data_IF_060010380829
#
_entry.id   IF_060010380829
#
_cell.length_a   1.000
_cell.length_b   1.000
_cell.length_c   1.000
_cell.angle_alpha   90.00
_cell.angle_beta   90.00
_cell.angle_gamma   90.00
#
_symmetry.space_group_name_H-M   'P 1'
#
loop_
_entity.id
_entity.type
_entity.pdbx_description
1 polymer ?
#
# COMPACT_ATOMS: atom_id res chain seq x y z
N UNK A 1 10.37 -3.86 -6.71
CA UNK A 1 10.81 -4.26 -5.50
C UNK A 1 12.21 -3.71 -5.19
N UNK A 2 13.22 -3.81 -6.44
CA UNK A 2 14.52 -2.89 -5.98
C UNK A 2 14.05 -1.27 -5.60
N UNK A 3 13.29 -0.78 -5.93
CA UNK A 3 13.22 0.73 -5.23
C UNK A 3 12.89 0.59 -4.03
N UNK A 4 12.12 -0.10 -3.12
CA UNK A 4 11.22 -0.68 -2.44
C UNK A 4 12.63 -0.63 -1.06
N UNK A 5 13.28 -1.98 -1.81
CA UNK A 5 14.41 -2.53 -0.95
C UNK A 5 15.23 -1.93 -0.81
N UNK A 6 15.94 -0.94 -1.56
CA UNK A 6 16.88 0.41 -1.62
C UNK A 6 16.98 1.44 -0.61
N UNK A 7 15.56 1.71 -1.13
CA UNK A 7 15.13 2.69 0.14
C UNK A 7 14.89 2.09 1.54
N UNK A 8 14.36 1.07 2.09
CA UNK A 8 14.75 0.14 3.19
C UNK A 8 15.88 0.15 3.95
N UNK A 9 17.12 -0.51 2.65
CA UNK A 9 18.22 -0.90 3.21
C UNK A 9 19.10 0.25 3.58
N UNK A 10 18.89 1.68 2.83
CA UNK A 10 19.62 3.01 2.87
C UNK A 10 18.56 3.81 4.50
N UNK A 11 17.52 3.31 4.35
CA UNK A 11 17.10 4.26 5.62
C UNK A 11 17.36 3.77 6.92
N UNK A 12 17.51 2.46 6.65
CA UNK A 12 18.10 1.41 8.16
C UNK A 12 19.34 1.85 8.11
N UNK A 13 19.96 1.81 7.54
CA UNK A 13 21.95 2.36 7.26
C UNK A 13 22.04 3.60 8.04
N UNK A 14 21.11 4.36 6.97
CA UNK A 14 21.23 5.64 8.28
C UNK A 14 20.99 5.92 9.45
N UNK A 15 20.08 4.84 9.72
CA UNK A 15 19.44 5.09 10.98
C UNK A 15 20.33 3.95 12.13
N UNK A 16 21.18 3.15 11.67
CA UNK A 16 22.09 2.63 12.64
C UNK A 16 23.37 3.83 12.68
N UNK A 17 23.90 3.99 11.47
CA UNK A 17 24.99 5.32 11.77
C UNK A 17 24.68 6.39 12.77
N UNK A 18 23.84 6.85 12.73
CA UNK A 18 23.54 7.66 13.41
C UNK A 18 23.35 7.70 14.68
N UNK A 19 22.69 6.21 15.18
CA UNK A 19 22.65 5.98 16.50
C UNK A 19 23.96 5.80 17.14
N UNK A 20 25.10 5.13 16.37
CA UNK A 20 26.40 4.69 16.81
C UNK A 20 26.97 6.06 17.26
N UNK A 21 26.42 6.98 16.15
CA UNK A 21 27.18 8.27 16.64
C UNK A 21 26.28 9.46 17.87
N UNK A 22 25.43 8.56 18.52
CA UNK A 22 24.66 9.50 19.69
C UNK A 22 23.69 10.35 19.00
N UNK A 23 22.94 9.96 17.69
CA UNK A 23 22.28 11.26 16.87
C UNK A 23 21.03 10.15 16.32
N UNK A 24 19.95 10.93 16.47
CA UNK A 24 18.87 10.99 16.42
C UNK A 24 18.37 11.35 15.07
N UNK A 25 17.58 10.69 13.75
CA UNK A 25 16.90 11.19 12.76
C UNK A 25 15.90 12.18 12.98
N UNK A 26 15.62 12.34 14.34
CA UNK A 26 14.68 13.43 14.37
C UNK A 26 13.28 13.31 13.80
N UNK A 27 12.50 13.04 13.33
CA UNK A 27 11.44 12.66 12.45
C UNK A 27 12.60 13.18 10.93
N UNK A 28 13.29 12.86 10.22
CA UNK A 28 13.51 13.28 8.89
C UNK A 28 13.06 11.98 8.20
N UNK A 29 12.87 10.92 8.39
CA UNK A 29 12.05 10.15 7.84
C UNK A 29 10.37 10.39 7.61
N UNK A 30 10.22 11.12 8.72
CA UNK A 30 8.52 11.66 8.81
C UNK A 30 8.07 12.28 7.61
N UNK A 31 9.29 12.78 7.13
CA UNK A 31 9.26 13.83 5.11
C UNK A 31 9.00 12.90 4.50
N UNK A 32 9.54 11.60 4.36
CA UNK A 32 9.13 10.60 3.54
C UNK A 32 7.53 10.08 3.83
N UNK A 33 7.00 9.80 4.82
CA UNK A 33 5.82 8.72 5.42
C UNK A 33 4.92 10.21 4.90
N UNK A 34 3.76 9.67 4.63
CA UNK A 34 2.56 10.09 4.69
C UNK A 34 1.56 10.80 6.05
N UNK A 35 1.18 11.99 6.41
CA UNK A 35 0.80 12.55 7.20
C UNK A 35 -0.70 12.10 7.19
N UNK A 36 -1.16 12.02 8.37
CA UNK A 36 -2.97 12.18 7.70
C UNK A 36 -3.15 13.62 8.00
N UNK A 37 -2.71 14.60 8.84
CA UNK A 37 -2.66 15.87 8.59
C UNK A 37 -2.54 17.05 7.80
N UNK A 38 -3.55 17.43 7.20
CA UNK A 38 -4.12 18.33 6.25
C UNK A 38 -2.78 19.03 5.74
N UNK A 39 -2.54 20.26 6.71
CA UNK A 39 -1.89 21.17 7.14
C UNK A 39 -0.44 20.41 7.03
N UNK A 40 0.24 19.48 7.45
CA UNK A 40 1.28 18.77 7.06
C UNK A 40 1.78 18.12 5.76
N UNK A 41 0.77 17.48 5.26
CA UNK A 41 0.20 17.15 3.66
C UNK A 41 1.07 18.64 2.58
N UNK A 42 -0.13 19.82 3.13
CA UNK A 42 0.60 20.82 2.38
C UNK A 42 2.07 21.37 2.23
N UNK A 43 2.86 20.92 3.23
CA UNK A 43 4.40 20.81 3.50
C UNK A 43 4.69 20.13 2.81
N UNK A 44 4.50 18.80 2.78
CA UNK A 44 5.32 17.69 1.90
C UNK A 44 4.63 16.73 1.21
N UNK A 45 3.76 17.52 0.32
CA UNK A 45 3.17 16.56 -0.41
C UNK A 45 3.60 16.02 -1.66
N UNK A 46 4.70 15.45 -1.41
CA UNK A 46 5.28 14.23 -2.52
C UNK A 46 5.67 12.90 -1.45
N UNK A 47 4.94 13.53 -0.49
CA UNK A 47 4.54 12.12 0.75
C UNK A 47 4.03 10.97 0.36
N UNK A 48 2.61 11.71 -0.63
CA UNK A 48 1.59 11.12 -1.63
C UNK A 48 2.51 9.61 -2.32
N UNK A 49 3.62 9.59 -2.61
CA UNK A 49 4.05 9.10 -3.36
C UNK A 49 5.13 8.37 -2.71
N UNK A 50 5.96 9.04 -1.64
CA UNK A 50 7.40 8.24 -1.21
C UNK A 50 6.75 7.56 -0.09
N UNK A 51 5.95 7.38 0.67
CA UNK A 51 5.49 7.11 1.64
C UNK A 51 5.14 5.19 1.10
N UNK A 52 4.77 5.10 0.23
CA UNK A 52 4.42 3.71 -0.64
C UNK A 52 5.84 2.93 -1.32
N UNK A 53 6.90 3.46 -0.80
CA UNK A 53 8.73 2.64 -1.01
C UNK A 53 9.02 2.66 0.52
N UNK A 54 8.91 3.26 1.72
CA UNK A 54 9.10 3.34 3.30
C UNK A 54 8.35 2.12 3.66
N UNK A 55 9.38 1.22 4.42
CA UNK A 55 8.77 0.14 5.45
C UNK A 55 9.50 0.36 6.77
N UNK A 56 8.41 0.26 7.94
CA UNK A 56 8.76 0.13 9.14
C UNK A 56 9.78 -0.85 9.86
N UNK A 57 9.93 -2.08 9.10
CA UNK A 57 10.61 -2.90 9.81
C UNK A 57 10.89 -4.21 8.36
N UNK A 58 11.94 -5.47 8.95
CA UNK A 58 12.41 -6.20 8.19
C UNK A 58 10.84 -7.27 7.76
N UNK A 59 10.21 -7.29 8.38
CA UNK A 59 8.97 -8.23 8.29
C UNK A 59 8.06 -7.77 7.19
N UNK A 60 7.51 -6.02 7.72
CA UNK A 60 7.09 -5.30 6.99
C UNK A 60 7.50 -5.54 5.63
N UNK A 61 8.68 -5.22 5.31
CA UNK A 61 9.30 -5.23 3.74
C UNK A 61 9.17 -6.25 3.36
N UNK A 62 9.30 -7.59 3.87
CA UNK A 62 9.53 -9.06 3.25
C UNK A 62 8.29 -9.27 2.95
N UNK A 63 7.56 -9.24 3.52
CA UNK A 63 5.66 -9.92 3.63
C UNK A 63 5.26 -8.26 2.01
N UNK A 64 5.65 -7.39 2.47
CA UNK A 64 5.12 -6.38 0.88
C UNK A 64 5.67 -6.93 -0.30
N UNK A 65 7.10 -7.15 -0.28
CA UNK A 65 7.87 -7.74 -1.48
C UNK A 65 7.55 -9.18 -2.20
N UNK A 66 7.22 -10.19 -0.95
CA UNK A 66 6.68 -11.33 -1.38
C UNK A 66 5.13 -10.97 -1.93
N UNK A 67 4.69 -10.34 -1.75
CA UNK A 67 3.29 -10.28 -1.98
C UNK A 67 3.18 -9.53 -3.72
N UNK A 68 4.19 -8.47 -3.80
CA UNK A 68 4.50 -7.72 -4.73
C UNK A 68 4.87 -9.02 -6.20
N UNK A 69 5.68 -9.30 -5.39
CA UNK A 69 6.55 -10.41 -6.49
C UNK A 69 5.65 -11.49 -7.11
N UNK A 70 5.00 -11.77 -5.69
CA UNK A 70 4.05 -13.23 -6.72
C UNK A 70 2.70 -12.90 -7.45
N UNK A 71 1.74 -11.63 -6.59
CA UNK A 71 1.05 -11.34 -7.05
C UNK A 71 1.61 -10.31 -8.42
N UNK A 72 2.49 -9.68 -8.27
CA UNK A 72 2.98 -8.78 -10.01
C UNK A 72 3.56 -9.78 -10.69
N UNK A 73 4.15 -10.84 -10.78
CA UNK A 73 3.90 -11.93 -11.53
C UNK A 73 2.65 -12.62 -11.94
N UNK A 74 1.88 -12.65 -11.57
CA UNK A 74 0.06 -13.24 -11.24
C UNK A 74 -0.25 -12.22 -12.77
N UNK A 75 -0.08 -10.86 -11.96
CA UNK A 75 -0.75 -9.82 -12.89
C UNK A 75 -0.02 -9.37 -14.33
N UNK A 76 0.72 -9.70 -14.43
CA UNK A 76 1.65 -9.76 -15.26
C UNK A 76 1.20 -10.44 -16.76
N UNK A 77 0.43 -11.83 -15.91
CA UNK A 77 0.34 -12.91 -17.49
C UNK A 77 -1.37 -12.35 -18.08
N UNK A 78 -2.00 -11.03 -17.44
CA UNK A 78 -3.04 -10.40 -17.66
C UNK A 78 -3.07 -9.40 -18.65
N UNK A 79 -2.20 -8.41 -17.96
CA UNK A 79 -1.46 -7.24 -18.06
C UNK A 79 -0.09 -6.73 -18.52
N UNK A 80 0.28 -5.42 -19.17
CA UNK A 80 1.10 -5.71 -19.11
C UNK A 80 2.37 -4.82 -18.46
N UNK A 81 3.62 -5.19 -18.37
CA UNK A 81 4.67 -4.00 -17.51
C UNK A 81 4.28 -2.48 -16.99
N UNK A 82 3.84 -2.16 -18.33
CA UNK A 82 3.02 -0.65 -18.30
C UNK A 82 2.20 -0.71 -16.76
N UNK A 83 1.03 -1.31 -16.99
CA UNK A 83 -0.12 -1.32 -16.41
C UNK A 83 0.35 -1.81 -14.73
N UNK A 84 1.38 -2.79 -14.61
CA UNK A 84 1.75 -2.67 -13.24
C UNK A 84 2.49 -1.95 -12.90
N UNK A 85 3.15 -0.86 -13.21
CA UNK A 85 3.73 0.49 -12.80
C UNK A 85 2.51 1.28 -12.16
N UNK A 86 1.48 1.50 -13.27
CA UNK A 86 0.37 2.52 -13.01
C UNK A 86 -0.41 2.13 -11.96
N UNK A 87 -1.20 0.54 -12.11
CA UNK A 87 -1.62 0.42 -10.80
C UNK A 87 -1.24 0.41 -9.79
N UNK A 88 0.30 -0.02 -9.29
CA UNK A 88 0.92 0.21 -8.23
C UNK A 88 1.03 2.01 -8.04
N UNK A 89 1.18 2.83 -8.59
CA UNK A 89 1.35 4.19 -7.91
C UNK A 89 -0.38 4.46 -7.57
N UNK A 90 -1.21 4.33 -8.70
CA UNK A 90 -2.41 4.68 -8.75
C UNK A 90 -3.08 4.11 -7.17
N UNK A 91 -2.83 2.42 -6.93
CA UNK A 91 -3.20 1.92 -5.74
C UNK A 91 -2.60 2.77 -4.64
N UNK A 92 -1.90 3.23 -4.62
CA UNK A 92 -0.72 4.02 -3.10
C UNK A 92 -1.30 5.44 -2.99
N UNK A 93 -1.50 5.87 -4.53
CA UNK A 93 -2.24 7.26 -4.40
C UNK A 93 -3.81 7.47 -3.83
N UNK A 94 -4.65 6.36 -4.28
CA UNK A 94 -5.97 6.26 -3.91
C UNK A 94 -5.92 5.46 -2.34
N UNK A 95 -5.02 4.89 -1.66
CA UNK A 95 -4.76 4.30 -0.36
C UNK A 95 -4.30 5.15 0.12
N UNK A 96 -3.04 6.37 -0.28
CA UNK A 96 -2.80 7.54 0.85
C UNK A 96 -3.85 8.44 0.88
N UNK A 97 -4.86 8.77 -0.40
CA UNK A 97 -6.06 9.81 0.04
C UNK A 97 -7.18 8.98 0.50
N UNK A 98 -7.71 7.84 0.90
CA UNK A 98 -8.45 7.59 1.54
C UNK A 98 -8.08 7.33 2.80
N UNK A 99 -6.95 7.24 3.22
CA UNK A 99 -6.57 7.26 4.82
C UNK A 99 -6.73 9.17 5.30
N UNK A 100 -5.93 9.82 4.86
CA UNK A 100 -5.92 11.04 4.82
C UNK A 100 -7.18 10.99 5.13
N UNK A 101 -8.25 11.21 4.22
CA UNK A 101 -9.53 11.55 4.47
C UNK A 101 -10.36 11.12 5.04
N UNK A 102 -9.89 9.92 5.90
CA UNK A 102 -10.79 8.93 6.55
C UNK A 102 -10.30 10.12 8.24
N UNK A 103 -9.17 10.02 8.36
CA UNK A 103 -8.27 10.44 9.40
C UNK A 103 -8.94 12.30 9.48
N UNK A 104 -9.85 12.63 8.88
CA UNK A 104 -10.29 13.95 8.98
C UNK A 104 -11.12 14.06 8.88
N UNK A 105 -12.00 12.86 8.43
CA UNK A 105 -13.71 13.24 8.09
C UNK A 105 -13.98 12.72 9.38
N UNK A 106 -13.71 11.62 10.39
CA UNK A 106 -14.50 10.79 11.19
C UNK A 106 -13.87 11.27 12.43
N UNK A 107 -14.49 11.17 13.64
CA UNK A 107 -14.39 11.73 14.93
C UNK A 107 -13.47 11.20 15.30
N UNK A 108 -13.82 9.70 14.94
CA UNK A 108 -13.11 8.71 16.09
C UNK A 108 -11.53 9.01 15.90
N UNK A 109 -11.00 9.33 14.57
CA UNK A 109 -9.32 9.51 14.18
C UNK A 109 -8.79 10.73 14.13
N UNK A 110 -9.75 11.97 14.24
CA UNK A 110 -9.15 13.35 14.56
C UNK A 110 -8.43 13.48 15.80
N UNK A 111 -8.73 12.46 17.05
CA UNK A 111 -7.14 13.12 17.75
C UNK A 111 -6.21 12.52 17.64
N UNK A 112 -5.66 11.54 16.67
CA UNK A 112 -4.75 11.01 15.96
C UNK A 112 -4.18 11.96 14.59
N UNK A 113 -4.84 12.59 14.47
CA UNK A 113 -4.72 13.03 12.77
C UNK A 113 -3.39 13.73 12.59
N UNK A 114 -3.00 14.34 13.77
CA UNK A 114 -1.51 15.33 14.12
C UNK A 114 -0.67 14.36 14.10
N UNK A 115 -0.75 13.33 14.87
CA UNK A 115 0.63 12.38 15.03
C UNK A 115 0.48 11.25 14.16
N UNK A 116 -0.38 10.73 13.31
CA UNK A 116 -0.48 9.57 12.34
C UNK A 116 0.33 9.78 11.35
N UNK A 117 1.16 9.05 10.73
CA UNK A 117 2.16 8.86 9.38
C UNK A 117 2.16 7.03 8.80
N UNK A 118 1.78 7.54 7.71
CA UNK A 118 1.50 5.96 6.93
C UNK A 118 2.69 5.71 6.19
N UNK A 119 3.57 4.58 5.97
CA UNK A 119 3.94 4.08 5.37
C UNK A 119 4.02 2.59 4.78
N UNK A 120 4.54 2.24 3.59
CA UNK A 120 4.47 0.71 3.06
C UNK A 120 3.67 0.37 1.45
N UNK A 121 4.38 -0.41 0.93
CA UNK A 121 3.86 -0.62 -0.52
C UNK A 121 2.41 -0.91 -0.20
N UNK A 122 1.63 -1.79 0.65
CA UNK A 122 0.60 -2.71 0.79
C UNK A 122 -0.57 -1.83 -0.01
N UNK A 123 -0.79 -0.71 0.36
CA UNK A 123 -1.98 -0.41 -0.58
C UNK A 123 -1.75 -0.30 -2.40
N UNK A 124 -0.89 -0.34 -2.55
CA UNK A 124 -0.38 -0.24 -4.35
C UNK A 124 -0.29 -2.40 -4.13
N UNK A 125 -0.10 -2.94 -3.21
CA UNK A 125 0.28 -4.43 -3.48
C UNK A 125 -1.44 -4.94 -4.07
N UNK A 126 -2.24 -4.20 -2.90
CA UNK A 126 -3.39 -4.72 -2.95
C UNK A 126 -4.51 -3.71 -4.03
N UNK A 127 -4.06 -3.11 -4.81
CA UNK A 127 -4.86 -2.78 -5.87
C UNK A 127 -4.17 -3.45 -7.14
N UNK A 128 -3.18 -4.43 -7.08
CA UNK A 128 -2.62 -5.43 -7.85
C UNK A 128 -3.14 -6.59 -8.16
N UNK A 129 -3.46 -6.98 -6.31
CA UNK A 129 -4.45 -8.31 -6.60
C UNK A 129 -5.82 -7.61 -6.73
N UNK A 130 -6.66 -6.82 -6.17
CA UNK A 130 -7.44 -6.76 -6.32
C UNK A 130 -8.19 -6.66 -8.35
N UNK A 131 -7.05 -6.05 -8.77
CA UNK A 131 -7.52 -5.49 -10.18
C UNK A 131 -7.17 -7.17 -10.82
N UNK A 132 -5.81 -7.98 -10.35
CA UNK A 132 -6.35 -9.46 -11.20
C UNK A 132 -7.20 -10.26 -10.67
N UNK A 133 -7.85 -9.92 -9.23
CA UNK A 133 -8.82 -11.05 -8.71
C UNK A 133 -10.26 -10.17 -10.05
N UNK A 134 -10.18 -8.95 -10.30
CA UNK A 134 -11.42 -8.38 -11.19
C UNK A 134 -11.58 -9.30 -12.55
N UNK A 135 -10.44 -9.34 -12.50
CA UNK A 135 -9.78 -9.76 -14.53
C UNK A 135 -9.80 -11.52 -14.37
N UNK A 136 -9.74 -12.30 -13.48
CA UNK A 136 -9.24 -13.75 -13.17
C UNK A 136 -9.70 -13.85 -11.90
N UNK A 137 -11.32 -13.97 -11.74
CA UNK A 137 -12.00 -14.00 -10.21
C UNK A 137 -11.78 -15.71 -9.92
N UNK A 138 -11.84 -16.64 -10.79
CA UNK A 138 -11.53 -17.88 -10.23
C UNK A 138 -10.20 -18.78 -10.36
N UNK A 139 -9.12 -17.98 -10.73
CA UNK A 139 -7.74 -18.56 -10.95
C UNK A 139 -7.48 -19.15 -9.44
N UNK A 140 -7.15 -20.32 -10.01
CA UNK A 140 -6.55 -21.21 -8.74
C UNK A 140 -5.21 -21.14 -8.15
N UNK A 141 -5.10 -20.53 -6.48
CA UNK A 141 -3.57 -20.45 -5.76
C UNK A 141 -3.98 -21.37 -4.96
N UNK A 142 -2.97 -21.80 -4.88
CA UNK A 142 -2.35 -23.41 -3.81
C UNK A 142 -2.04 -22.21 -2.78
N UNK A 143 -2.68 -21.97 -1.63
CA UNK A 143 -1.72 -21.99 -0.52
C UNK A 143 -1.09 -22.66 0.55
N UNK A 144 0.04 -22.65 1.07
CA UNK A 144 0.61 -23.91 1.57
C UNK A 144 -0.60 -25.13 2.56
N UNK A 145 -1.38 -24.07 3.60
CA UNK A 145 -2.02 -24.68 4.80
C UNK A 145 -3.46 -24.86 4.13
N UNK A 146 -4.12 -24.44 3.14
CA UNK A 146 -5.40 -24.20 3.26
C UNK A 146 -5.73 -24.68 1.36
N UNK A 147 -4.86 -25.55 0.85
CA UNK A 147 -4.68 -26.32 -0.69
C UNK A 147 -5.38 -24.76 -1.79
N UNK A 148 -5.90 -25.45 -2.46
CA UNK A 148 -6.22 -24.27 -3.07
C UNK A 148 -7.64 -23.44 -3.38
N UNK A 149 -7.25 -22.41 -3.42
CA UNK A 149 -8.41 -21.28 -2.86
C UNK A 149 -8.38 -20.81 -4.59
N UNK A 150 -9.84 -20.19 -4.86
CA UNK A 150 -9.85 -18.74 -5.78
C UNK A 150 -9.29 -17.40 -5.72
N UNK A 151 -8.64 -16.55 -6.41
CA UNK A 151 -8.36 -15.58 -5.96
C UNK A 151 -9.25 -14.60 -5.55
N UNK A 152 -10.55 -14.48 -6.17
CA UNK A 152 -11.65 -13.74 -5.86
C UNK A 152 -12.44 -14.04 -3.85
N UNK A 153 -11.96 -15.25 -3.63
CA UNK A 153 -12.02 -15.51 -1.85
C UNK A 153 -10.76 -14.65 -1.19
N UNK A 154 -9.60 -14.75 -1.58
CA UNK A 154 -8.42 -14.69 -1.25
C UNK A 154 -8.40 -13.13 -0.78
N UNK A 155 -8.95 -12.35 -2.43
CA UNK A 155 -8.88 -10.78 -2.38
C UNK A 155 -10.19 -10.42 -1.30
N UNK A 156 -11.54 -11.32 -1.42
CA UNK A 156 -12.39 -10.87 -0.41
C UNK A 156 -11.88 -10.92 1.15
N UNK A 157 -11.25 -11.86 1.11
CA UNK A 157 -11.10 -12.04 3.11
C UNK A 157 -9.70 -10.95 3.08
N UNK A 158 -8.78 -11.39 2.73
CA UNK A 158 -8.22 -9.32 2.40
C UNK A 158 -9.01 -8.27 3.08
N UNK A 159 -9.81 -8.08 1.80
CA UNK A 159 -10.67 -6.94 2.33
C UNK A 159 -11.76 -6.77 3.38
N UNK A 160 -12.17 -7.49 3.71
CA UNK A 160 -12.84 -8.16 4.94
C UNK A 160 -12.61 -8.03 6.35
N UNK A 161 -11.25 -8.75 6.23
CA UNK A 161 -10.44 -8.46 7.44
C UNK A 161 -9.76 -6.68 7.78
N UNK A 162 -9.54 -6.25 6.58
CA UNK A 162 -9.17 -4.94 6.59
C UNK A 162 -10.80 -4.27 7.01
N UNK A 163 -11.56 -4.33 6.77
CA UNK A 163 -13.10 -3.39 7.68
C UNK A 163 -12.95 -4.04 8.80
N UNK A 164 -13.09 -5.06 9.15
CA UNK A 164 -12.82 -5.39 11.14
C UNK A 164 -11.66 -5.14 12.01
N UNK A 165 -10.96 -4.68 11.13
CA UNK A 165 -10.08 -4.38 11.89
C UNK A 165 -9.04 -2.86 11.84
N UNK A 166 -10.25 -1.82 11.13
CA UNK A 166 -10.38 -0.63 10.56
C UNK A 166 -10.23 0.22 11.79
N UNK A 167 -10.67 -0.06 13.26
CA UNK A 167 -10.18 0.83 14.41
C UNK A 167 -8.75 0.06 15.23
N UNK A 168 -8.08 -1.20 14.28
CA UNK A 168 -6.87 -1.43 15.33
C UNK A 168 -5.55 -0.40 15.40
N UNK A 169 -4.76 -0.88 16.09
CA UNK A 169 -3.43 0.26 16.33
C UNK A 169 -2.94 0.12 14.66
N UNK A 170 -3.38 -0.66 13.63
CA UNK A 170 -2.88 -0.41 12.22
C UNK A 170 -4.00 0.36 11.62
N UNK A 171 -4.98 1.06 12.27
CA UNK A 171 -5.84 1.39 11.47
C UNK A 171 -5.85 2.17 10.16
N UNK A 172 -4.56 3.24 9.83
CA UNK A 172 -4.17 4.03 8.66
C UNK A 172 -3.95 2.59 7.82
N UNK A 173 -3.49 1.43 8.15
CA UNK A 173 -2.88 0.23 6.96
C UNK A 173 -4.17 0.07 6.31
N UNK A 174 -5.59 -0.55 7.16
CA UNK A 174 -6.20 -0.73 6.86
C UNK A 174 -7.27 -0.13 5.75
N UNK A 175 -7.59 1.32 6.07
CA UNK A 175 -7.84 2.37 5.19
C UNK A 175 -7.34 2.72 4.00
N UNK A 176 -6.03 2.26 4.44
CA UNK A 176 -5.12 2.58 2.90
C UNK A 176 -5.75 1.19 1.79
N UNK A 177 -5.03 0.25 2.50
CA UNK A 177 -5.62 -1.13 1.72
C UNK A 177 -6.70 -1.24 1.15
N UNK A 178 -8.18 -0.44 2.13
CA UNK A 178 -9.08 -0.83 1.31
C UNK A 178 -9.33 0.52 -0.45
N UNK A 179 -8.67 1.56 -0.08
CA UNK A 179 -8.12 2.63 -0.87
C UNK A 179 -7.70 2.07 -2.41
N UNK A 180 -6.81 1.18 -1.93
CA UNK A 180 -5.57 0.52 -2.81
C UNK A 180 -6.43 -0.92 -3.81
N UNK A 181 -7.13 -1.20 -2.77
CA UNK A 181 -8.08 -2.31 -3.51
C UNK A 181 -9.55 -1.43 -4.37
N UNK A 182 -10.18 -0.32 -3.81
CA UNK A 182 -10.55 0.38 -4.72
C UNK A 182 -10.05 0.86 -6.01
N UNK A 183 -8.78 0.99 -6.12
CA UNK A 183 -8.16 2.04 -7.04
C UNK A 183 -8.20 0.32 -8.19
N UNK A 184 -7.77 -0.25 -7.57
CA UNK A 184 -7.41 -2.03 -8.57
C UNK A 184 -8.57 -2.19 -9.22
N UNK A 185 -9.53 -2.52 -8.31
CA UNK A 185 -11.22 -2.84 -9.12
C UNK A 185 -11.50 -1.85 -10.29
N UNK A 186 -10.89 -0.19 -9.73
CA UNK A 186 -11.29 0.97 -10.59
C UNK A 186 -10.66 0.68 -11.84
N UNK A 187 -9.41 0.33 -11.74
CA UNK A 187 -8.59 0.17 -12.88
C UNK A 187 -8.47 -0.96 -14.08
N UNK A 188 -8.81 -2.32 -13.30
CA UNK A 188 -9.74 -3.45 -14.31
C UNK A 188 -10.90 -3.02 -14.99
N UNK A 189 -12.08 -2.66 -14.28
CA UNK A 189 -13.28 -2.50 -14.65
C UNK A 189 -13.44 -1.13 -15.70
N UNK A 190 -12.33 -0.04 -15.68
CA UNK A 190 -12.34 0.71 -16.73
C UNK A 190 -11.60 0.45 -17.66
N UNK A 191 -10.55 -0.22 -17.61
CA UNK A 191 -9.83 -1.31 -19.08
C UNK A 191 -10.77 -2.10 -19.88
N UNK A 192 -11.33 -2.96 -18.98
CA UNK A 192 -12.30 -3.23 -19.80
C UNK A 192 -13.09 -3.24 -20.51
N UNK A 193 -13.74 -1.86 -20.28
CA UNK A 193 -14.28 -0.73 -20.93
C UNK A 193 -13.50 -0.10 -22.45
N UNK A 194 -11.91 -0.69 -22.01
CA UNK A 194 -11.44 0.38 -23.27
C UNK A 194 -10.88 1.82 -22.94
N UNK A 195 -11.18 2.29 -21.41
CA UNK A 195 -10.55 3.03 -20.92
C UNK A 195 -9.22 2.22 -19.96
N UNK A 196 -8.33 3.04 -20.81
CA UNK A 196 -6.67 2.63 -19.97
C UNK A 196 -6.44 3.90 -19.43
N UNK A 197 -7.19 4.69 -17.66
CA UNK A 197 -6.20 5.21 -16.72
C UNK A 197 -4.88 5.28 -16.18
N UNK A 198 -4.58 4.32 -16.60
CA UNK A 198 -2.45 4.14 -16.24
C UNK A 198 -1.93 4.65 -17.21
N UNK A 199 -2.56 4.96 -18.53
CA UNK A 199 -1.83 5.47 -19.59
C UNK A 199 -0.87 6.50 -20.05
#
# INVERSE_FOLDING_TARGET
IYINVGVFIFTTLTGVILQLFNRSLGGVFEWLELPASLPRFIIQPWSVLTYMFMHAGVLHILFNMLWLYWFGALFLNFFSARHLRGVYILGGICGGLLYMTAYNIFPYFRPMTEYSFMLGASASVLAIVAATAYREPDYPIRLFLFGTVRLKYLALVVIVTDLLFITSSNAGGHIAHLGGALAGLWFAASLSKGADITA
#
